data_IF_763384334281
#
_entry.id   IF_763384334281
#
_cell.length_a   1.000
_cell.length_b   1.000
_cell.length_c   1.000
_cell.angle_alpha   90.00
_cell.angle_beta   90.00
_cell.angle_gamma   90.00
#
_symmetry.space_group_name_H-M   'P 1'
#
loop_
_entity.id
_entity.type
_entity.pdbx_description
1 polymer ?
#
# COMPACT_ATOMS: atom_id res chain seq x y z
N UNK A 1 -6.27 8.44 23.58
CA UNK A 1 -5.41 7.26 23.94
C UNK A 1 -6.72 5.84 23.67
N UNK A 2 -6.48 5.10 23.02
CA UNK A 2 -7.31 3.96 23.01
C UNK A 2 -6.52 3.47 24.08
N UNK A 3 -7.82 1.89 24.74
CA UNK A 3 -7.21 1.11 25.63
C UNK A 3 -6.03 0.46 25.32
N UNK A 4 -5.36 -0.14 26.04
CA UNK A 4 -4.05 -0.75 25.18
C UNK A 4 -4.62 -2.42 24.89
N UNK A 5 -4.44 -2.73 23.92
CA UNK A 5 -5.21 -3.87 23.39
C UNK A 5 -3.44 -4.69 23.93
N UNK A 6 -3.74 -5.76 24.44
CA UNK A 6 -2.81 -6.81 25.11
C UNK A 6 -1.56 -6.16 25.71
N UNK A 7 -1.17 -6.49 27.21
CA UNK A 7 0.20 -5.96 27.74
C UNK A 7 1.18 -4.97 27.51
N UNK A 8 0.94 -4.27 26.18
CA UNK A 8 2.24 -3.85 25.77
C UNK A 8 2.40 -2.00 26.41
N UNK A 9 3.36 -1.82 26.91
CA UNK A 9 3.36 -0.58 27.71
C UNK A 9 3.28 0.73 26.78
N UNK A 10 1.83 2.00 26.99
CA UNK A 10 1.35 2.72 26.36
C UNK A 10 3.22 3.44 25.67
N UNK A 11 3.77 3.60 26.60
CA UNK A 11 5.18 4.38 25.73
C UNK A 11 6.08 3.59 25.17
N UNK A 12 6.48 2.07 25.02
CA UNK A 12 6.51 1.38 24.27
C UNK A 12 6.93 1.74 22.96
N UNK A 13 8.30 1.19 22.16
CA UNK A 13 8.24 1.99 20.77
C UNK A 13 7.24 1.21 20.09
N UNK A 14 6.61 -0.08 20.29
CA UNK A 14 5.37 -0.64 19.78
C UNK A 14 4.31 0.17 19.51
N UNK A 15 3.92 0.25 20.48
CA UNK A 15 2.52 1.08 20.65
C UNK A 15 2.76 2.59 20.34
N UNK A 16 3.46 3.32 20.49
CA UNK A 16 3.94 4.39 19.86
C UNK A 16 3.87 4.49 18.09
N UNK A 17 4.70 3.63 17.45
CA UNK A 17 4.65 2.93 16.24
C UNK A 17 3.29 3.01 15.53
N UNK A 18 2.44 1.09 16.44
CA UNK A 18 0.84 1.53 15.89
C UNK A 18 0.25 2.78 15.62
N UNK A 19 0.32 3.42 17.05
CA UNK A 19 -0.57 5.00 16.86
C UNK A 19 -0.14 5.92 15.69
N UNK A 20 1.41 6.01 15.19
CA UNK A 20 2.01 6.82 14.28
C UNK A 20 1.79 6.70 13.55
N UNK A 21 1.67 4.85 12.83
CA UNK A 21 0.87 4.64 11.48
C UNK A 21 -0.43 4.88 11.33
N UNK A 22 -1.18 4.65 12.52
CA UNK A 22 -2.55 5.20 12.14
C UNK A 22 -2.62 6.30 11.89
N UNK A 23 -2.57 7.44 12.79
CA UNK A 23 -2.59 8.58 12.48
C UNK A 23 -2.36 9.59 11.23
N UNK A 24 -0.95 8.60 10.80
CA UNK A 24 -0.02 8.82 9.74
C UNK A 24 -1.89 8.41 8.59
N UNK A 25 -2.33 7.37 8.51
CA UNK A 25 -3.38 7.02 7.43
C UNK A 25 -4.63 8.30 7.89
N UNK A 26 -4.47 8.37 8.98
CA UNK A 26 -5.77 9.81 9.25
C UNK A 26 -5.47 11.68 8.51
N UNK A 27 -4.04 11.40 8.38
CA UNK A 27 -3.48 12.68 7.70
C UNK A 27 -4.02 12.48 6.37
N UNK A 28 -3.40 11.36 5.85
CA UNK A 28 -3.50 11.23 4.54
C UNK A 28 -4.93 11.31 3.95
N UNK A 29 -5.98 10.65 4.63
CA UNK A 29 -7.39 10.64 3.98
C UNK A 29 -7.99 12.24 4.24
N UNK A 30 -7.56 12.66 5.20
CA UNK A 30 -8.26 13.90 5.41
C UNK A 30 -7.52 15.01 4.28
N UNK A 31 -6.43 14.90 3.84
CA UNK A 31 -5.54 15.55 2.77
C UNK A 31 -6.52 15.13 1.32
N UNK A 32 -6.52 13.81 1.35
CA UNK A 32 -7.60 13.73 -0.13
C UNK A 32 -8.63 13.87 0.07
N UNK A 33 -9.74 14.01 1.01
CA UNK A 33 -10.78 14.91 0.94
C UNK A 33 -10.81 16.25 0.91
N UNK A 34 -9.97 17.45 1.41
CA UNK A 34 -9.63 18.49 1.31
C UNK A 34 -9.37 18.60 -0.48
N UNK A 35 -8.24 17.74 -0.64
CA UNK A 35 -8.14 18.09 -2.43
C UNK A 35 -9.04 17.87 -3.12
N UNK A 36 -10.37 17.74 -2.86
CA UNK A 36 -11.13 16.72 -3.95
C UNK A 36 -11.83 18.83 -4.52
N UNK A 37 -11.24 19.87 -3.02
CA UNK A 37 -12.17 21.16 -3.61
C UNK A 37 -11.24 21.57 -3.87
N UNK A 38 -11.17 23.45 -4.75
CA UNK A 38 -10.53 24.47 -4.83
C UNK A 38 -9.54 25.26 -3.83
N UNK A 39 -8.96 25.45 -3.89
CA UNK A 39 -8.23 26.50 -2.90
C UNK A 39 -9.22 27.32 -1.96
N UNK A 40 -10.08 27.89 -2.91
CA UNK A 40 -11.53 28.35 -2.11
C UNK A 40 -10.85 29.85 -1.08
N UNK A 41 -9.86 30.86 -1.70
CA UNK A 41 -8.95 31.64 -0.94
C UNK A 41 -10.01 32.54 0.43
N UNK A 42 -11.11 32.56 -0.60
CA UNK A 42 -12.30 33.39 0.59
C UNK A 42 -12.39 33.32 1.86
N UNK A 43 -12.50 31.72 2.25
CA UNK A 43 -12.73 31.44 3.49
C UNK A 43 -11.73 31.21 4.60
N UNK A 44 -10.70 32.01 3.98
CA UNK A 44 -9.29 32.16 5.20
C UNK A 44 -9.31 33.76 5.05
N UNK A 45 -9.90 34.55 4.23
CA UNK A 45 -9.94 35.78 4.84
C UNK A 45 -10.51 36.73 5.96
N UNK A 46 -10.19 37.34 6.88
CA UNK A 46 -10.28 37.88 7.86
C UNK A 46 -11.88 38.48 7.44
N UNK A 47 -13.11 38.71 7.89
CA UNK A 47 -13.70 39.58 7.86
C UNK A 47 -15.05 39.36 6.35
N UNK A 48 -14.01 38.86 5.81
CA UNK A 48 -14.98 38.45 4.50
C UNK A 48 -16.72 38.29 4.61
N UNK A 49 -17.09 39.09 3.54
CA UNK A 49 -18.71 39.61 3.73
C UNK A 49 -19.31 37.81 3.38
N UNK A 50 -18.62 37.20 2.67
CA UNK A 50 -19.67 35.87 2.11
C UNK A 50 -19.71 35.53 3.57
N UNK A 51 -19.08 35.17 4.54
CA UNK A 51 -19.40 34.69 5.72
C UNK A 51 -19.43 35.48 6.99
N UNK A 52 -20.22 36.39 7.18
CA UNK A 52 -20.64 37.44 8.23
C UNK A 52 -21.42 36.83 9.03
N UNK A 53 -22.49 35.80 8.57
CA UNK A 53 -23.60 35.36 9.13
C UNK A 53 -23.09 34.14 10.22
N UNK A 54 -21.64 33.68 9.93
CA UNK A 54 -21.09 32.70 10.53
C UNK A 54 -19.52 33.18 11.48
N UNK A 55 -18.98 34.21 10.50
CA UNK A 55 -18.00 34.06 11.50
C UNK A 55 -18.08 35.96 11.48
N UNK A 56 -16.83 36.19 12.88
CA UNK A 56 -16.86 37.69 13.40
C UNK A 56 -15.60 38.61 12.27
N UNK A 57 -15.99 39.71 12.33
CA UNK A 57 -15.21 40.81 11.60
C UNK A 57 -14.14 40.51 11.65
N UNK A 58 -13.52 40.02 12.53
CA UNK A 58 -11.80 39.61 12.17
C UNK A 58 -11.49 38.34 12.43
N UNK A 59 -12.43 37.59 11.93
CA UNK A 59 -12.26 35.88 12.09
C UNK A 59 -12.46 35.69 10.74
N UNK A 60 -11.69 34.29 9.98
CA UNK A 60 -11.93 34.16 8.48
C UNK A 60 -12.86 32.94 8.92
N UNK A 61 -13.80 32.44 8.07
CA UNK A 61 -14.80 31.56 8.14
C UNK A 61 -14.19 29.90 8.48
N UNK A 62 -12.84 29.14 8.40
CA UNK A 62 -12.12 28.71 8.98
C UNK A 62 -12.02 28.57 10.13
N UNK A 63 -11.44 30.06 10.93
CA UNK A 63 -11.09 30.29 12.27
C UNK A 63 -12.51 30.01 13.17
N UNK A 64 -13.78 30.93 12.39
CA UNK A 64 -14.75 30.37 13.63
C UNK A 64 -15.26 29.09 13.49
N UNK A 65 -15.41 28.55 12.48
CA UNK A 65 -15.39 26.85 12.10
C UNK A 65 -15.11 25.88 13.13
N UNK A 66 -13.68 26.25 12.90
CA UNK A 66 -12.99 25.13 13.94
C UNK A 66 -12.88 25.95 15.21
N UNK A 67 -13.11 26.86 15.98
CA UNK A 67 -13.80 27.27 17.04
C UNK A 67 -14.63 26.79 17.59
N UNK A 68 -15.66 26.74 17.01
CA UNK A 68 -17.05 25.92 17.88
C UNK A 68 -16.92 24.07 17.30
N UNK A 69 -15.95 24.00 16.55
CA UNK A 69 -15.91 23.02 16.65
C UNK A 69 -14.83 22.44 17.84
N UNK A 70 -14.19 22.99 18.05
CA UNK A 70 -13.21 22.56 19.58
C UNK A 70 -14.02 22.95 20.87
N UNK A 71 -15.16 24.00 20.71
CA UNK A 71 -16.21 24.12 21.47
C UNK A 71 -17.11 23.15 21.99
N UNK A 72 -17.67 22.92 20.82
CA UNK A 72 -18.28 21.28 21.10
C UNK A 72 -17.43 19.73 21.43
N UNK A 73 -16.36 19.69 20.87
CA UNK A 73 -15.44 18.78 21.48
C UNK A 73 -14.77 18.71 22.97
N UNK A 74 -15.07 20.24 23.48
CA UNK A 74 -14.18 20.22 24.92
C UNK A 74 -15.43 20.32 25.75
N UNK A 75 -16.91 20.28 25.41
CA UNK A 75 -17.51 19.85 26.42
C UNK A 75 -17.51 18.02 26.35
N UNK A 76 -17.04 17.20 25.82
CA UNK A 76 -17.11 16.09 25.26
C UNK A 76 -15.68 15.77 26.04
N UNK A 77 -14.99 16.20 26.39
CA UNK A 77 -13.60 16.51 27.58
C UNK A 77 -12.53 16.27 26.32
N UNK A 78 -12.68 16.09 25.13
CA UNK A 78 -11.33 16.39 23.84
C UNK A 78 -10.23 16.48 24.80
N UNK A 79 -9.92 17.76 25.37
CA UNK A 79 -8.90 18.52 25.28
C UNK A 79 -8.36 18.40 26.80
N UNK A 80 -8.73 17.54 27.31
CA UNK A 80 -8.20 17.09 28.50
C UNK A 80 -7.43 15.86 28.43
N UNK A 81 -7.57 15.33 27.13
CA UNK A 81 -6.83 13.94 26.67
C UNK A 81 -5.08 14.68 26.83
N UNK A 82 -4.27 13.94 27.11
CA UNK A 82 -2.64 14.52 26.73
C UNK A 82 -2.22 14.40 25.68
N UNK A 83 -2.74 13.80 24.31
CA UNK A 83 -2.60 13.89 23.08
C UNK A 83 -4.07 14.92 22.02
N UNK A 84 -4.30 15.35 22.79
CA UNK A 84 -5.34 16.16 21.91
C UNK A 84 -4.96 17.83 22.31
N UNK A 85 -4.64 18.73 21.45
CA UNK A 85 -4.35 20.05 21.82
C UNK A 85 -4.91 20.88 20.79
N UNK A 86 -5.75 22.56 21.23
CA UNK A 86 -6.74 22.97 20.82
C UNK A 86 -5.93 24.15 20.03
N UNK A 87 -6.44 24.78 18.91
CA UNK A 87 -5.95 26.04 18.67
C UNK A 87 -6.44 27.10 19.17
N UNK A 88 -7.49 27.24 19.92
CA UNK A 88 -8.15 28.33 20.65
C UNK A 88 -8.32 27.98 22.05
N UNK A 89 -7.19 27.38 22.74
CA UNK A 89 -7.63 26.85 24.23
C UNK A 89 -7.94 28.09 25.23
N UNK A 90 -8.11 29.06 25.08
CA UNK A 90 -8.48 30.30 25.86
C UNK A 90 -9.99 30.58 25.47
N UNK A 91 -10.63 30.19 24.58
CA UNK A 91 -11.97 30.26 24.02
C UNK A 91 -12.81 29.32 24.47
N UNK A 92 -12.30 28.41 25.22
CA UNK A 92 -13.20 26.66 24.97
C UNK A 92 -14.06 26.63 26.81
N UNK A 93 -15.21 26.26 26.53
CA UNK A 93 -15.76 25.91 27.78
C UNK A 93 -15.48 24.75 28.45
N UNK A 94 -16.07 24.96 29.57
CA UNK A 94 -15.47 23.75 30.67
C UNK A 94 -16.11 22.28 29.93
N UNK A 95 -15.45 21.65 30.61
CA UNK A 95 -15.89 20.03 30.36
C UNK A 95 -17.43 19.70 30.99
N UNK A 96 -18.44 18.90 29.85
CA UNK A 96 -19.66 19.07 30.55
C UNK A 96 -19.87 17.19 31.37
N UNK A 97 -19.22 16.68 31.10
CA UNK A 97 -18.55 15.08 31.19
C UNK A 97 -17.44 14.90 32.72
N UNK A 98 -17.64 14.17 33.49
CA UNK A 98 -16.82 14.15 34.62
C UNK A 98 -15.49 13.73 34.06
N UNK A 99 -14.29 14.41 34.85
CA UNK A 99 -12.54 14.24 34.53
C UNK A 99 -12.37 12.74 34.50
N UNK A 100 -11.58 12.33 33.32
CA UNK A 100 -11.06 11.12 33.38
C UNK A 100 -9.36 11.37 33.87
N UNK A 101 -9.25 10.17 34.60
CA UNK A 101 -7.59 10.01 35.26
C UNK A 101 -6.78 9.64 34.31
N UNK A 102 -5.92 10.10 33.36
CA UNK A 102 -5.07 9.50 32.61
C UNK A 102 -3.43 9.47 33.32
N UNK A 103 -2.91 7.93 32.86
CA UNK A 103 -1.94 7.77 33.39
C UNK A 103 -0.42 8.92 33.31
N UNK A 104 0.03 9.41 34.29
CA UNK A 104 1.21 10.91 34.23
C UNK A 104 2.46 9.89 33.63
N UNK A 105 2.02 10.10 32.44
CA UNK A 105 3.17 9.37 31.25
C UNK A 105 4.07 10.21 30.96
N UNK A 106 3.77 11.36 30.75
CA UNK A 106 4.70 12.56 30.35
C UNK A 106 4.88 13.49 31.30
N UNK A 107 5.79 14.53 31.65
CA UNK A 107 6.78 15.26 31.96
C UNK A 107 5.92 16.63 31.58
N UNK A 108 5.24 17.32 32.91
CA UNK A 108 4.66 18.46 32.62
C UNK A 108 5.08 19.24 31.81
N UNK A 109 4.67 19.81 30.65
CA UNK A 109 4.49 20.65 29.19
C UNK A 109 3.40 21.52 28.77
N UNK A 110 3.92 22.47 28.47
CA UNK A 110 2.28 23.87 27.96
C UNK A 110 2.89 24.00 26.72
N UNK A 111 3.87 23.10 25.83
CA UNK A 111 4.19 23.32 24.46
C UNK A 111 2.82 22.72 23.64
N UNK A 112 2.39 23.88 22.68
CA UNK A 112 1.23 24.13 21.67
C UNK A 112 1.93 24.99 20.83
N UNK A 113 1.70 23.67 19.52
CA UNK A 113 2.77 24.04 18.03
C UNK A 113 1.17 24.44 17.35
N UNK A 114 0.14 24.68 17.91
CA UNK A 114 -1.03 24.59 16.94
C UNK A 114 -0.98 26.02 15.81
N UNK A 115 -0.12 27.32 16.34
CA UNK A 115 -0.24 28.63 15.91
C UNK A 115 0.44 28.39 14.64
N UNK A 116 1.79 27.65 14.69
CA UNK A 116 2.55 26.80 13.73
C UNK A 116 2.05 26.11 12.67
N UNK A 117 1.61 25.24 13.05
CA UNK A 117 0.83 24.41 12.05
C UNK A 117 -0.12 25.13 11.59
N UNK A 118 -1.37 25.94 12.18
CA UNK A 118 -1.99 26.52 11.04
C UNK A 118 -1.51 27.58 10.10
N UNK A 119 -0.63 28.25 10.41
CA UNK A 119 0.53 28.94 9.00
C UNK A 119 1.17 28.00 7.99
N UNK A 120 1.87 27.06 8.45
CA UNK A 120 2.62 26.09 7.88
C UNK A 120 0.92 25.00 6.88
N UNK A 121 0.03 24.89 7.11
CA UNK A 121 -0.37 24.50 6.68
C UNK A 121 -1.67 25.54 5.59
N UNK A 122 -1.96 26.80 5.79
CA UNK A 122 -2.32 27.94 4.70
C UNK A 122 -1.47 28.41 4.32
N UNK A 123 -0.34 28.09 4.55
CA UNK A 123 1.03 28.58 3.23
C UNK A 123 1.73 28.12 3.03
N UNK A 124 1.83 26.43 3.22
CA UNK A 124 2.48 25.32 2.22
C UNK A 124 1.52 24.80 1.64
N UNK A 125 0.80 23.66 2.79
CA UNK A 125 0.09 22.30 2.67
C UNK A 125 -1.14 22.28 1.61
N UNK A 126 -2.02 23.54 2.02
CA UNK A 126 -3.16 23.88 1.25
C UNK A 126 -2.93 23.94 -0.13
N UNK A 127 -2.04 25.00 -0.68
CA UNK A 127 -1.33 25.67 -1.85
C UNK A 127 -1.00 24.45 -2.37
N UNK A 128 -0.33 23.38 -2.14
CA UNK A 128 0.26 22.77 -2.31
C UNK A 128 -0.69 21.20 -3.13
N UNK A 129 -2.01 20.95 -2.25
CA UNK A 129 -2.58 19.58 -2.33
C UNK A 129 -3.91 20.22 -2.92
N UNK A 130 -4.23 21.77 -3.20
CA UNK A 130 -5.64 21.84 -3.66
C UNK A 130 -5.20 22.85 -5.13
N UNK A 131 -5.76 22.83 -6.16
CA UNK A 131 -6.08 23.33 -7.53
C UNK A 131 -6.49 24.80 -6.93
N UNK A 132 -5.98 26.40 -7.28
CA UNK A 132 -6.33 27.49 -7.39
C UNK A 132 -7.73 27.91 -7.79
N UNK A 133 -8.14 28.59 -7.07
CA UNK A 133 -9.75 29.05 -7.97
C UNK A 133 -10.93 28.70 -6.87
N UNK A 134 -11.96 29.35 -7.17
CA UNK A 134 -13.07 29.34 -6.36
C UNK A 134 -13.86 28.13 -7.39
N UNK A 135 -14.42 27.17 -6.39
CA UNK A 135 -15.57 26.16 -6.79
C UNK A 135 -16.90 26.03 -5.89
N UNK A 136 -16.90 27.37 -5.00
CA UNK A 136 -18.46 27.81 -3.88
C UNK A 136 -18.44 26.27 -2.84
N UNK A 137 -17.86 25.87 -3.12
CA UNK A 137 -17.88 24.15 -2.05
C UNK A 137 -17.00 24.61 -0.38
N UNK A 138 -17.38 26.06 -0.34
CA UNK A 138 -16.84 26.23 1.41
C UNK A 138 -16.97 25.92 2.23
N UNK A 139 -18.30 25.70 2.84
CA UNK A 139 -18.76 24.49 3.83
C UNK A 139 -18.02 23.79 3.73
N UNK A 140 -17.63 22.98 2.83
CA UNK A 140 -17.22 21.28 2.29
C UNK A 140 -15.74 21.40 2.71
N UNK A 141 -14.94 22.74 2.05
CA UNK A 141 -13.16 22.74 2.38
C UNK A 141 -13.23 23.10 3.14
N UNK A 142 -13.95 24.07 4.04
CA UNK A 142 -13.57 24.32 5.81
C UNK A 142 -13.69 23.27 6.72
N UNK A 143 -14.56 22.11 6.68
CA UNK A 143 -14.86 21.45 7.42
C UNK A 143 -13.67 20.28 7.23
N UNK A 144 -13.39 19.47 5.61
CA UNK A 144 -12.20 18.87 5.47
C UNK A 144 -11.32 19.95 6.75
N UNK A 145 -10.71 20.99 6.23
CA UNK A 145 -9.79 22.02 6.55
C UNK A 145 -9.57 21.42 8.41
N UNK A 146 -10.75 21.33 8.89
CA UNK A 146 -10.75 20.82 10.52
C UNK A 146 -10.29 20.06 10.80
N UNK A 147 -10.90 19.04 9.34
CA UNK A 147 -9.88 17.67 9.91
C UNK A 147 -8.71 17.44 9.70
N UNK A 148 -8.23 18.41 8.89
CA UNK A 148 -6.97 18.09 8.67
C UNK A 148 -5.67 18.71 9.68
N UNK A 149 -6.36 19.96 10.45
CA UNK A 149 -5.57 20.78 11.36
C UNK A 149 -5.64 19.85 12.65
N UNK A 150 -6.89 19.39 12.69
CA UNK A 150 -6.92 18.19 14.02
C UNK A 150 -6.02 17.02 14.32
N UNK A 151 -6.03 16.65 12.85
CA UNK A 151 -4.92 15.28 12.53
C UNK A 151 -3.87 15.47 12.82
N UNK A 152 -3.17 16.83 11.74
CA UNK A 152 -1.78 17.44 12.24
C UNK A 152 -1.28 17.65 13.73
N UNK A 153 -2.19 18.28 14.06
CA UNK A 153 -1.80 19.03 15.49
C UNK A 153 -1.79 17.51 16.03
N UNK A 154 -2.84 16.73 16.30
CA UNK A 154 -2.68 14.88 17.33
C UNK A 154 -1.31 14.60 16.70
N UNK A 155 -0.67 14.46 15.43
CA UNK A 155 0.25 13.57 15.25
C UNK A 155 1.63 14.90 15.27
N UNK A 156 1.52 15.68 15.15
CA UNK A 156 2.71 16.85 15.77
C UNK A 156 2.83 16.78 16.72
N UNK A 157 1.79 17.32 17.95
CA UNK A 157 2.27 16.69 19.27
C UNK A 157 2.22 15.51 19.93
N UNK A 158 2.08 14.07 19.63
CA UNK A 158 2.40 12.76 19.20
C UNK A 158 3.81 12.89 19.96
N UNK A 159 4.61 13.70 19.43
CA UNK A 159 6.56 14.11 18.85
C UNK A 159 6.72 14.43 20.97
N UNK A 160 5.98 14.69 22.04
CA UNK A 160 5.94 14.73 23.28
C UNK A 160 5.96 13.17 23.58
N UNK A 161 5.42 12.08 23.24
CA UNK A 161 5.42 10.58 23.58
C UNK A 161 6.87 10.34 23.30
N UNK A 162 6.86 10.34 22.02
CA UNK A 162 8.21 9.82 21.37
C UNK A 162 9.80 10.27 21.93
N UNK A 163 9.13 11.62 22.31
CA UNK A 163 10.53 12.34 23.81
C UNK A 163 10.88 11.72 24.56
N UNK A 164 9.66 11.77 25.06
CA UNK A 164 9.39 10.63 26.73
C UNK A 164 10.01 9.66 26.37
N UNK A 165 9.28 8.43 25.35
CA UNK A 165 10.10 7.35 25.29
C UNK A 165 11.45 7.62 24.97
N UNK A 166 12.08 8.08 24.05
CA UNK A 166 13.75 8.37 23.43
C UNK A 166 14.26 8.70 24.93
N UNK A 167 14.17 9.59 25.75
CA UNK A 167 14.44 10.60 26.90
C UNK A 167 14.84 8.98 28.15
N UNK A 168 13.64 8.03 28.36
CA UNK A 168 13.64 7.36 28.99
C UNK A 168 14.72 6.23 28.45
N UNK A 169 14.89 5.99 27.36
CA UNK A 169 15.95 4.90 26.62
C UNK A 169 17.56 5.24 26.68
N UNK A 170 17.49 6.78 27.06
CA UNK A 170 19.04 7.36 26.90
C UNK A 170 18.99 9.09 27.73
N UNK A 171 18.76 8.47 28.97
CA UNK A 171 18.57 9.55 30.34
C UNK A 171 19.69 10.51 29.99
N UNK A 172 20.83 10.19 30.69
CA UNK A 172 21.94 10.58 30.80
C UNK A 172 22.77 11.39 29.64
N UNK A 173 22.75 11.09 28.13
CA UNK A 173 22.73 11.46 26.49
C UNK A 173 21.88 12.46 26.96
N UNK A 174 20.34 12.38 26.97
CA UNK A 174 19.44 13.58 27.06
C UNK A 174 20.30 14.26 28.08
N UNK A 175 19.83 14.33 28.92
CA UNK A 175 19.97 15.04 30.61
C UNK A 175 21.10 16.00 30.12
N UNK A 176 22.40 15.43 29.58
CA UNK A 176 23.93 16.22 29.21
C UNK A 176 23.38 17.16 28.36
N UNK A 177 22.93 17.06 27.04
CA UNK A 177 22.18 17.82 26.16
C UNK A 177 21.43 18.82 26.50
N UNK A 178 20.05 18.62 27.27
CA UNK A 178 19.10 19.46 27.92
C UNK A 178 20.08 20.32 28.55
N UNK A 179 20.56 19.77 29.70
CA UNK A 179 21.63 21.15 30.56
C UNK A 179 22.37 22.02 29.71
N UNK A 180 23.54 21.66 28.79
CA UNK A 180 23.94 21.94 27.93
C UNK A 180 23.51 23.45 26.84
N UNK A 181 21.96 22.94 26.59
CA UNK A 181 20.98 24.02 25.81
C UNK A 181 21.69 23.90 24.18
N UNK A 182 21.88 22.39 24.01
CA UNK A 182 22.60 22.01 22.74
C UNK A 182 21.75 21.59 21.67
N UNK A 183 20.58 22.46 21.68
CA UNK A 183 19.60 22.09 20.71
C UNK A 183 19.94 21.02 19.44
N UNK A 184 21.31 21.61 18.56
CA UNK A 184 21.77 20.85 17.48
C UNK A 184 22.02 19.33 18.16
N UNK A 185 22.45 19.55 18.46
CA UNK A 185 22.72 17.93 19.91
C UNK A 185 21.27 16.97 19.96
N UNK A 186 20.65 18.07 20.10
CA UNK A 186 19.35 16.93 20.88
C UNK A 186 18.54 16.57 19.22
N UNK A 187 18.59 17.82 18.19
CA UNK A 187 18.49 17.11 17.04
C UNK A 187 19.05 15.71 16.38
N UNK A 188 20.53 16.12 15.96
CA UNK A 188 20.78 15.11 15.69
C UNK A 188 20.80 13.57 16.37
N UNK A 189 20.43 13.22 17.88
CA UNK A 189 20.40 12.47 18.21
C UNK A 189 18.81 11.51 18.14
N UNK A 190 17.63 13.32 17.78
CA UNK A 190 15.88 12.49 17.39
C UNK A 190 15.92 12.01 15.99
N UNK A 191 17.13 12.55 14.90
CA UNK A 191 16.65 12.31 13.38
C UNK A 191 17.59 10.95 13.19
N UNK A 192 16.66 10.08 12.65
CA UNK A 192 17.02 9.35 12.35
C UNK A 192 16.81 8.86 10.22
N UNK A 193 17.38 9.32 9.54
CA UNK A 193 17.24 9.12 8.40
C UNK A 193 17.02 8.21 8.02
N UNK A 194 16.70 6.91 7.70
CA UNK A 194 16.35 5.73 7.63
C UNK A 194 15.07 5.55 7.82
N UNK A 195 14.82 6.04 9.17
CA UNK A 195 13.07 5.93 9.34
C UNK A 195 12.79 7.55 8.24
N UNK A 196 13.03 8.23 8.35
CA UNK A 196 12.46 9.51 7.51
C UNK A 196 12.08 9.11 6.44
N UNK A 197 13.24 8.41 5.36
CA UNK A 197 13.17 7.81 4.18
C UNK A 197 12.09 6.73 4.06
N UNK A 198 11.63 5.98 5.18
CA UNK A 198 10.84 4.79 5.15
C UNK A 198 9.38 5.41 5.05
N UNK A 199 9.25 6.54 6.13
CA UNK A 199 7.87 7.35 6.23
C UNK A 199 7.54 7.82 4.97
N UNK A 200 8.36 8.77 4.28
CA UNK A 200 7.98 9.59 2.95
C UNK A 200 7.83 8.42 1.89
N UNK A 201 8.27 7.25 1.47
CA UNK A 201 8.20 6.02 1.09
C UNK A 201 6.68 5.84 1.32
N UNK A 202 5.99 5.62 2.40
CA UNK A 202 5.20 4.65 3.17
C UNK A 202 3.92 5.65 2.96
N UNK A 203 3.82 7.19 2.93
CA UNK A 203 2.85 7.97 2.69
C UNK A 203 2.73 8.30 1.19
N UNK A 204 4.25 8.44 0.47
CA UNK A 204 3.69 8.80 -1.03
C UNK A 204 2.69 7.52 -1.66
N UNK A 205 3.25 6.41 -1.03
CA UNK A 205 2.55 4.87 -1.83
C UNK A 205 0.72 5.10 -1.29
N UNK A 206 0.63 5.35 0.06
CA UNK A 206 -0.99 5.10 0.57
C UNK A 206 -1.34 6.51 -0.05
N UNK A 207 -0.86 7.47 -0.13
CA UNK A 207 -1.65 8.58 -0.91
C UNK A 207 -1.70 8.32 -2.32
N UNK A 208 -0.52 7.47 -2.94
CA UNK A 208 -1.39 7.34 -4.26
C UNK A 208 -2.81 6.04 -4.11
N UNK A 209 -2.30 4.86 -3.44
CA UNK A 209 -3.25 3.62 -3.16
C UNK A 209 -4.90 4.78 -3.00
N UNK A 210 -4.96 5.48 -1.85
CA UNK A 210 -6.36 6.22 -1.60
C UNK A 210 -6.71 7.19 -2.53
N UNK A 211 -5.81 7.76 -2.81
CA UNK A 211 -6.29 8.97 -4.14
C UNK A 211 -6.94 8.16 -5.60
N UNK A 212 -6.53 7.29 -5.99
CA UNK A 212 -7.52 6.58 -6.80
C UNK A 212 -9.15 6.38 -7.14
N UNK A 213 -9.56 6.75 -7.99
CA UNK A 213 -10.69 6.41 -8.20
C UNK A 213 -10.64 5.37 -9.09
N UNK A 214 -11.44 4.07 -9.10
CA UNK A 214 -11.14 2.71 -9.49
C UNK A 214 -11.55 2.95 -11.03
N UNK A 215 -12.48 4.21 -11.31
CA UNK A 215 -12.80 3.98 -12.70
C UNK A 215 -11.99 4.90 -13.40
N UNK A 216 -10.48 5.68 -12.82
CA UNK A 216 -10.16 6.50 -13.83
C UNK A 216 -8.76 6.31 -13.96
N UNK A 217 -8.27 5.81 -15.12
CA UNK A 217 -6.55 5.86 -15.63
C UNK A 217 -5.65 4.86 -15.01
N UNK A 218 -5.83 3.67 -14.58
CA UNK A 218 -5.21 2.56 -14.16
C UNK A 218 -3.87 2.35 -15.45
N UNK A 219 -4.28 3.13 -17.01
CA UNK A 219 -3.88 2.88 -18.00
C UNK A 219 -1.93 3.20 -18.35
N UNK A 220 -1.39 4.01 -17.24
CA UNK A 220 -0.17 4.76 -17.34
C UNK A 220 0.87 4.45 -16.27
N UNK A 221 0.29 4.09 -15.29
CA UNK A 221 1.47 5.04 -13.75
C UNK A 221 1.77 2.69 -12.99
N UNK A 222 0.65 2.15 -12.83
CA UNK A 222 1.31 0.70 -12.47
C UNK A 222 2.58 0.30 -12.89
N UNK A 223 2.84 0.44 -13.84
CA UNK A 223 4.07 -0.19 -14.60
C UNK A 223 5.12 -0.19 -14.14
N UNK A 224 5.65 0.81 -13.75
CA UNK A 224 6.95 1.37 -13.13
C UNK A 224 7.35 0.99 -11.62
N UNK A 225 6.46 0.47 -10.93
CA UNK A 225 6.49 0.44 -9.42
C UNK A 225 6.97 -1.28 -9.32
N UNK A 226 6.55 -1.94 -10.67
CA UNK A 226 6.75 -3.65 -10.71
C UNK A 226 7.88 -3.46 -11.11
N UNK A 227 8.97 -3.89 -10.86
CA UNK A 227 9.95 -4.10 -11.59
C UNK A 227 10.68 -5.89 -12.21
N UNK A 228 11.20 -6.07 -13.14
CA UNK A 228 10.96 -7.43 -13.56
C UNK A 228 12.28 -8.02 -13.64
N UNK A 229 12.88 -9.12 -14.19
CA UNK A 229 13.96 -9.75 -15.05
C UNK A 229 13.88 -10.13 -16.24
N UNK A 230 13.91 -10.04 -16.98
CA UNK A 230 14.25 -10.99 -18.49
C UNK A 230 15.92 -12.00 -18.56
N UNK A 231 15.12 -12.99 -18.98
CA UNK A 231 16.65 -13.61 -19.36
C UNK A 231 16.79 -13.89 -21.10
N UNK A 232 18.45 -12.92 -21.62
CA UNK A 232 18.42 -13.58 -22.89
C UNK A 232 18.73 -14.48 -22.88
N UNK A 233 18.50 -16.02 -23.94
CA UNK A 233 19.29 -16.71 -24.83
C UNK A 233 20.22 -15.96 -26.15
N UNK A 234 21.75 -16.63 -26.08
CA UNK A 234 22.17 -16.39 -27.51
C UNK A 234 23.95 -16.22 -27.04
N UNK A 235 24.88 -17.21 -26.61
CA UNK A 235 26.23 -17.63 -26.71
C UNK A 235 26.21 -17.36 -24.93
N UNK A 236 25.52 -17.52 -24.38
CA UNK A 236 25.50 -17.46 -23.22
C UNK A 236 23.93 -16.52 -22.20
N UNK A 237 23.64 -17.22 -21.16
CA UNK A 237 22.19 -16.75 -20.46
C UNK A 237 22.58 -15.49 -19.92
N UNK A 238 22.53 -14.50 -19.94
CA UNK A 238 22.35 -13.12 -19.73
C UNK A 238 20.91 -12.71 -18.95
N UNK A 239 21.22 -12.02 -17.40
CA UNK A 239 19.93 -11.16 -17.10
C UNK A 239 19.97 -10.27 -17.43
N UNK A 240 18.49 -9.69 -17.24
CA UNK A 240 18.89 -7.87 -18.23
C UNK A 240 17.52 -7.33 -17.21
N UNK A 241 17.91 -6.75 -15.88
CA UNK A 241 16.67 -5.97 -15.37
C UNK A 241 15.76 -5.13 -16.57
N UNK A 242 15.00 -4.98 -15.70
CA UNK A 242 13.72 -4.39 -16.64
C UNK A 242 12.99 -3.06 -15.43
N UNK A 243 13.12 -2.39 -15.65
CA UNK A 243 12.73 -0.88 -14.86
C UNK A 243 10.79 -1.03 -14.66
N UNK A 244 9.92 -2.38 -15.40
CA UNK A 244 8.96 -2.20 -14.94
C UNK A 244 8.33 -3.74 -15.78
N UNK A 245 7.23 -4.29 -15.05
CA UNK A 245 6.64 -5.51 -15.53
C UNK A 245 5.97 -5.90 -16.89
N UNK A 246 5.79 -4.47 -17.51
CA UNK A 246 5.39 -4.86 -19.05
C UNK A 246 6.98 -4.83 -19.69
N UNK A 247 7.60 -4.11 -19.60
CA UNK A 247 9.27 -4.02 -19.67
C UNK A 247 9.75 -5.79 -19.96
N UNK A 248 9.31 -6.37 -18.86
CA UNK A 248 9.51 -7.76 -19.04
C UNK A 248 8.42 -8.24 -20.11
N UNK A 249 7.20 -7.95 -20.10
CA UNK A 249 6.09 -8.49 -21.24
C UNK A 249 6.99 -8.37 -22.20
N UNK A 250 7.01 -7.11 -22.53
CA UNK A 250 7.41 -6.72 -24.22
C UNK A 250 8.98 -7.40 -24.72
N UNK A 251 9.63 -7.74 -23.57
CA UNK A 251 10.95 -8.03 -23.42
C UNK A 251 10.77 -9.63 -24.12
N UNK A 252 10.34 -10.15 -23.36
CA UNK A 252 9.66 -11.48 -24.06
C UNK A 252 8.89 -12.06 -25.41
N UNK A 253 7.74 -10.82 -25.40
CA UNK A 253 6.89 -10.90 -26.56
C UNK A 253 7.43 -10.89 -27.38
N UNK A 254 8.45 -9.82 -27.70
CA UNK A 254 9.59 -9.00 -28.65
C UNK A 254 10.78 -9.81 -29.03
N UNK A 255 11.17 -11.07 -28.36
CA UNK A 255 11.78 -12.21 -28.43
C UNK A 255 13.40 -11.55 -28.00
N UNK A 256 12.98 -10.59 -27.12
CA UNK A 256 14.26 -10.16 -26.81
C UNK A 256 15.01 -10.77 -25.18
N UNK A 257 14.06 -11.72 -25.02
CA UNK A 257 13.88 -12.10 -24.33
C UNK A 257 13.44 -13.56 -24.35
N UNK A 258 14.08 -14.98 -23.61
CA UNK A 258 12.69 -15.96 -23.91
C UNK A 258 11.84 -16.40 -22.46
N UNK A 259 12.44 -16.00 -20.92
CA UNK A 259 11.54 -15.68 -20.10
C UNK A 259 11.36 -15.09 -19.42
N UNK A 260 11.03 -14.59 -18.83
CA UNK A 260 10.69 -12.92 -17.71
C UNK A 260 10.32 -13.54 -16.27
N UNK A 261 10.37 -12.51 -15.49
CA UNK A 261 10.38 -13.31 -14.05
C UNK A 261 9.35 -11.68 -13.81
N UNK A 262 8.71 -11.92 -13.13
CA UNK A 262 7.35 -10.62 -12.86
C UNK A 262 7.22 -11.05 -11.54
N UNK A 263 7.21 -9.65 -10.56
CA UNK A 263 7.00 -9.46 -8.99
C UNK A 263 5.67 -9.97 -8.90
N UNK A 264 4.61 -10.56 -8.26
CA UNK A 264 3.27 -10.45 -7.75
C UNK A 264 2.76 -9.96 -6.71
N UNK A 265 3.53 -10.08 -5.46
CA UNK A 265 3.85 -9.71 -4.24
C UNK A 265 4.64 -9.64 -3.51
N UNK A 266 4.99 -8.60 -2.66
CA UNK A 266 6.06 -8.59 -2.09
C UNK A 266 6.27 -8.57 -0.67
N UNK A 267 7.01 -9.22 0.32
CA UNK A 267 6.81 -9.30 1.77
C UNK A 267 6.80 -7.80 2.63
N UNK A 268 7.17 -6.57 1.72
CA UNK A 268 7.03 -5.39 2.72
C UNK A 268 5.69 -4.24 1.85
N UNK A 269 5.52 -5.32 0.25
CA UNK A 269 4.85 -4.03 -0.26
C UNK A 269 3.27 -4.56 -0.22
N UNK A 270 2.67 -5.92 -0.32
CA UNK A 270 1.68 -6.80 -0.10
C UNK A 270 1.74 -6.97 -2.14
N UNK A 271 0.43 -7.27 -2.15
CA UNK A 271 0.12 -7.40 -3.90
C UNK A 271 0.73 -6.26 -4.72
N UNK A 272 0.92 -6.74 -5.78
CA UNK A 272 1.25 -5.54 -7.15
C UNK A 272 0.14 -6.06 -7.90
N UNK A 273 -1.04 -5.09 -8.26
CA UNK A 273 -1.93 -5.10 -9.19
C UNK A 273 -1.74 -5.31 -10.59
N UNK A 274 -0.58 -4.01 -10.82
CA UNK A 274 -0.50 -4.01 -12.57
C UNK A 274 0.40 -5.35 -12.81
N UNK A 275 1.33 -5.84 -12.46
CA UNK A 275 1.98 -7.07 -12.70
C UNK A 275 0.70 -8.44 -12.77
N UNK A 276 -0.35 -8.35 -11.98
CA UNK A 276 -1.11 -9.23 -12.43
C UNK A 276 -2.41 -9.15 -13.87
N UNK A 277 -2.43 -7.90 -14.03
CA UNK A 277 -3.77 -6.79 -14.94
C UNK A 277 -2.76 -7.45 -16.22
N UNK A 278 -1.43 -7.31 -16.33
CA UNK A 278 -0.85 -7.71 -17.75
C UNK A 278 -1.08 -8.93 -17.87
N UNK A 279 -1.14 -10.18 -17.02
CA UNK A 279 -1.58 -11.43 -17.33
C UNK A 279 -3.01 -11.45 -18.01
N UNK A 280 -4.05 -10.61 -18.04
CA UNK A 280 -4.68 -10.58 -18.41
C UNK A 280 -4.90 -9.95 -20.41
N UNK A 281 -4.17 -8.64 -20.30
CA UNK A 281 -3.96 -8.43 -21.54
C UNK A 281 -3.16 -8.88 -22.68
N UNK A 282 -1.77 -9.96 -21.81
CA UNK A 282 -0.70 -9.95 -22.66
C UNK A 282 -1.04 -11.60 -22.74
N UNK A 283 -0.87 -12.47 -23.63
CA UNK A 283 -0.90 -13.71 -24.07
C UNK A 283 0.49 -14.85 -23.76
N UNK A 284 0.92 -14.27 -22.53
CA UNK A 284 2.41 -14.98 -21.91
C UNK A 284 1.90 -15.98 -20.85
N UNK A 285 2.48 -17.40 -20.98
CA UNK A 285 2.24 -18.34 -20.16
C UNK A 285 3.00 -18.50 -18.82
N UNK A 286 2.75 -18.89 -17.78
CA UNK A 286 3.25 -18.80 -16.36
C UNK A 286 3.79 -20.30 -16.74
N UNK A 287 5.10 -20.52 -16.01
CA UNK A 287 6.14 -21.55 -16.48
C UNK A 287 6.45 -21.95 -14.86
N UNK A 288 6.06 -21.79 -13.70
CA UNK A 288 6.51 -21.36 -12.41
C UNK A 288 6.04 -20.66 -11.42
N UNK A 289 6.62 -20.82 -9.80
CA UNK A 289 5.51 -19.82 -9.15
C UNK A 289 7.04 -19.66 -8.32
N UNK A 290 7.25 -18.72 -7.92
CA UNK A 290 8.92 -18.60 -6.49
C UNK A 290 7.98 -17.92 -5.36
N UNK A 291 8.73 -18.65 -4.09
CA UNK A 291 8.83 -17.91 -3.13
C UNK A 291 9.30 -17.42 -2.70
N UNK A 292 10.20 -16.23 -2.42
CA UNK A 292 11.57 -16.06 -1.67
C UNK A 292 11.06 -15.65 -0.24
N UNK A 293 12.09 -15.91 0.80
CA UNK A 293 12.54 -15.79 1.85
C UNK A 293 13.02 -13.88 1.47
N UNK A 294 12.26 -13.55 3.18
CA UNK A 294 12.79 -12.28 3.35
C UNK A 294 14.62 -11.89 4.25
N UNK A 295 15.15 -13.01 4.20
CA UNK A 295 16.75 -13.17 4.69
C UNK A 295 17.70 -13.44 3.43
N UNK A 296 17.77 -11.98 2.71
CA UNK A 296 18.42 -11.01 1.76
C UNK A 296 19.08 -9.83 2.26
N UNK A 297 20.16 -9.88 3.19
CA UNK A 297 20.57 -8.54 4.31
C UNK A 297 21.19 -7.89 3.27
N UNK A 298 20.79 -7.30 2.10
CA UNK A 298 21.12 -6.39 1.22
C UNK A 298 20.42 -5.83 0.42
N UNK A 299 18.96 -5.18 0.56
CA UNK A 299 18.35 -4.24 0.45
C UNK A 299 18.54 -2.90 1.16
N UNK A 300 19.75 -2.73 1.17
CA UNK A 300 19.64 -1.28 1.31
C UNK A 300 19.56 -0.42 0.43
N UNK A 301 19.42 0.64 0.00
CA UNK A 301 19.32 1.93 -1.04
C UNK A 301 20.33 3.14 -0.79
N UNK A 302 21.58 2.39 0.02
CA UNK A 302 21.92 3.67 0.43
C UNK A 302 23.63 3.30 -0.67
N UNK A 303 24.10 4.35 -1.12
CA UNK A 303 25.20 5.05 -1.67
C UNK A 303 26.48 4.34 -2.43
N UNK A 304 26.39 3.30 -3.26
CA UNK A 304 26.91 2.72 -4.23
C UNK A 304 26.31 2.79 -5.28
N UNK A 305 27.41 3.85 -6.39
CA UNK A 305 27.32 3.78 -7.90
C UNK A 305 27.22 2.61 -8.37
N UNK A 306 26.46 1.67 -7.84
CA UNK A 306 26.31 0.09 -8.36
C UNK A 306 25.63 -0.40 -7.76
N UNK A 307 24.04 -0.89 -8.03
CA UNK A 307 23.46 -2.02 -7.48
C UNK A 307 23.99 -3.15 -7.77
N UNK A 308 23.81 -3.99 -6.17
CA UNK A 308 24.73 -5.27 -6.89
C UNK A 308 23.70 -5.96 -7.37
N UNK A 309 24.41 -6.25 -8.86
CA UNK A 309 23.58 -6.80 -9.60
C UNK A 309 22.34 -8.08 -9.53
N UNK A 310 21.23 -8.03 -9.63
CA UNK A 310 20.68 -8.95 -9.86
C UNK A 310 20.67 -10.44 -10.03
N UNK A 311 21.93 -10.49 -10.90
CA UNK A 311 22.52 -12.06 -10.63
C UNK A 311 22.77 -12.40 -9.27
N UNK A 312 22.97 -11.45 -8.29
CA UNK A 312 23.26 -12.27 -6.81
C UNK A 312 22.03 -13.02 -6.13
N UNK A 313 20.76 -12.72 -6.84
CA UNK A 313 19.42 -12.30 -5.86
C UNK A 313 18.92 -14.29 -7.08
N UNK A 314 19.46 -14.29 -8.06
CA UNK A 314 19.74 -15.54 -9.33
C UNK A 314 20.68 -16.58 -8.61
N UNK A 315 21.96 -16.37 -7.79
CA UNK A 315 22.67 -17.18 -7.06
C UNK A 315 21.80 -17.35 -6.01
N UNK A 316 21.34 -16.45 -5.27
CA UNK A 316 20.32 -17.64 -3.75
C UNK A 316 19.19 -17.99 -4.27
N UNK A 317 18.98 -17.97 -5.43
CA UNK A 317 17.47 -18.60 -6.03
C UNK A 317 18.01 -20.47 -6.21
N UNK A 318 18.85 -20.79 -5.39
CA UNK A 318 19.02 -22.27 -5.79
C UNK A 318 18.85 -23.30 -4.20
N UNK A 319 18.88 -22.07 -3.46
CA UNK A 319 18.57 -22.75 -2.11
C UNK A 319 17.59 -23.11 -1.26
N UNK A 320 16.52 -22.46 -1.40
CA UNK A 320 15.09 -21.92 -0.25
C UNK A 320 14.21 -23.34 -0.55
N UNK A 321 14.54 -24.46 0.06
CA UNK A 321 13.97 -25.75 0.46
C UNK A 321 13.14 -25.17 1.95
N UNK A 322 11.92 -25.37 2.15
CA UNK A 322 11.05 -25.46 3.19
C UNK A 322 11.66 -24.63 4.52
N UNK A 323 10.60 -23.68 4.99
CA UNK A 323 10.30 -23.26 6.45
C UNK A 323 9.23 -21.97 6.53
N UNK A 324 8.42 -22.07 7.11
CA UNK A 324 6.90 -21.32 7.27
C UNK A 324 6.86 -19.98 7.99
N UNK A 325 7.61 -19.51 8.25
CA UNK A 325 7.36 -18.70 9.24
C UNK A 325 7.66 -16.57 8.86
N UNK A 326 8.34 -16.20 7.88
CA UNK A 326 8.44 -15.14 7.56
C UNK A 326 7.43 -14.39 6.11
N UNK A 327 7.75 -13.11 5.75
CA UNK A 327 6.81 -12.87 4.96
C UNK A 327 7.04 -13.28 3.53
N UNK A 328 6.47 -13.33 2.42
CA UNK A 328 6.85 -14.18 1.16
C UNK A 328 6.35 -13.18 0.49
N UNK A 329 7.58 -12.78 -0.68
CA UNK A 329 7.96 -12.49 -1.88
C UNK A 329 7.01 -13.25 -3.10
N UNK A 330 6.49 -13.15 -3.47
CA UNK A 330 5.48 -13.99 -4.88
C UNK A 330 6.21 -13.70 -6.52
N UNK A 331 6.61 -14.32 -7.07
CA UNK A 331 6.91 -14.27 -8.42
C UNK A 331 6.53 -15.33 -9.08
N UNK A 332 6.19 -14.53 -10.27
CA UNK A 332 6.19 -15.89 -11.62
C UNK A 332 7.08 -15.59 -12.70
N UNK A 333 7.28 -16.82 -13.41
CA UNK A 333 7.72 -17.19 -14.24
C UNK A 333 6.66 -17.17 -15.53
N UNK A 334 7.20 -16.29 -16.16
CA UNK A 334 6.11 -16.14 -17.65
C UNK A 334 7.27 -16.23 -18.76
N UNK A 335 6.87 -17.26 -20.08
CA UNK A 335 7.52 -17.29 -21.50
C UNK A 335 6.04 -16.73 -22.09
N UNK A 336 6.58 -16.72 -23.55
CA UNK A 336 5.82 -17.36 -25.04
C UNK A 336 5.27 -18.42 -25.11
N UNK A 337 3.84 -18.26 -25.41
CA UNK A 337 3.21 -19.06 -25.01
C UNK A 337 3.35 -20.45 -25.96
N UNK A 338 3.60 -21.69 -25.82
CA UNK A 338 4.51 -23.00 -26.03
C UNK A 338 3.88 -24.09 -25.56
N UNK A 339 2.28 -24.12 -25.72
CA UNK A 339 1.74 -24.97 -25.25
C UNK A 339 1.92 -25.44 -23.47
N UNK A 340 0.75 -25.96 -22.52
CA UNK A 340 1.03 -26.50 -21.76
C UNK A 340 2.08 -27.49 -21.52
N UNK A 341 2.76 -27.46 -20.43
CA UNK A 341 3.48 -28.58 -20.20
C UNK A 341 3.19 -30.07 -20.05
N UNK A 342 3.61 -30.97 -20.52
CA UNK A 342 3.20 -32.25 -19.85
C UNK A 342 2.93 -32.35 -18.30
N UNK A 343 2.03 -33.27 -17.69
CA UNK A 343 1.34 -33.39 -16.27
C UNK A 343 3.12 -33.78 -15.86
N UNK A 344 3.20 -33.34 -14.34
CA UNK A 344 4.23 -34.24 -13.73
C UNK A 344 3.96 -34.90 -12.61
N UNK A 345 2.69 -34.85 -12.02
CA UNK A 345 1.52 -35.66 -11.09
C UNK A 345 2.15 -35.03 -9.46
N UNK A 346 2.42 -33.78 -9.50
CA UNK A 346 2.88 -32.86 -8.18
C UNK A 346 2.51 -31.68 -9.09
N UNK A 347 1.69 -31.01 -9.98
CA UNK A 347 1.57 -29.64 -10.10
C UNK A 347 0.87 -28.53 -9.84
N UNK A 348 1.17 -27.51 -9.86
CA UNK A 348 0.02 -26.45 -9.89
C UNK A 348 -0.50 -26.00 -11.29
N UNK A 349 -1.70 -25.23 -10.70
CA UNK A 349 -2.31 -24.11 -12.40
C UNK A 349 -2.90 -22.86 -11.49
N UNK A 350 -2.27 -22.14 -12.57
CA UNK A 350 -2.65 -20.54 -12.17
C UNK A 350 -3.87 -20.11 -12.93
N UNK A 351 -4.42 -19.83 -12.30
CA UNK A 351 -6.62 -18.96 -13.70
C UNK A 351 -6.19 -17.87 -13.30
N UNK A 352 -6.93 -17.18 -14.20
CA UNK A 352 -7.06 -15.59 -13.78
C UNK A 352 -8.89 -15.82 -14.42
N UNK A 353 -9.76 -16.03 -12.92
CA UNK A 353 -11.31 -15.96 -13.37
C UNK A 353 -11.99 -14.73 -13.38
N UNK A 354 -12.82 -14.47 -14.22
CA UNK A 354 -13.89 -13.07 -14.13
C UNK A 354 -15.07 -13.81 -14.44
N UNK A 355 -15.87 -14.00 -13.16
CA UNK A 355 -17.61 -13.72 -12.63
C UNK A 355 -18.25 -12.94 -13.32
N UNK A 356 -19.44 -14.12 -14.51
CA UNK A 356 -20.57 -13.07 -14.74
C UNK A 356 -21.78 -12.79 -13.58
N UNK A 357 -21.89 -11.38 -13.53
CA UNK A 357 -23.27 -11.15 -12.81
C UNK A 357 -24.19 -11.92 -13.33
N UNK A 358 -25.41 -12.75 -11.77
CA UNK A 358 -26.54 -13.47 -12.70
C UNK A 358 -27.54 -12.40 -12.34
N UNK A 359 -28.72 -12.21 -13.11
CA UNK A 359 -29.23 -11.05 -13.49
C UNK A 359 -28.63 -9.55 -13.84
N UNK A 360 -29.39 -8.70 -14.29
CA UNK A 360 -28.61 -7.21 -14.60
C UNK A 360 -28.13 -6.64 -13.13
N UNK A 361 -27.91 -7.63 -12.48
CA UNK A 361 -27.15 -6.88 -10.82
C UNK A 361 -25.96 -7.67 -11.16
N UNK A 362 -24.54 -6.79 -11.09
CA UNK A 362 -23.69 -7.32 -11.68
C UNK A 362 -22.96 -7.71 -10.65
N UNK A 363 -23.56 -7.67 -9.24
CA UNK A 363 -22.89 -8.64 -8.13
C UNK A 363 -24.06 -9.40 -7.11
N UNK A 364 -24.36 -10.57 -8.20
CA UNK A 364 -25.24 -10.76 -7.67
C UNK A 364 -24.94 -11.64 -5.97
N UNK A 365 -25.45 -11.71 -4.76
CA UNK A 365 -24.53 -12.54 -3.83
C UNK A 365 -24.83 -13.86 -3.81
N UNK A 366 -23.20 -14.64 -3.52
CA UNK A 366 -23.19 -15.88 -3.94
C UNK A 366 -22.79 -16.37 -5.32
N UNK A 367 -21.88 -15.47 -5.77
CA UNK A 367 -21.23 -15.65 -7.21
C UNK A 367 -19.93 -16.21 -7.40
N UNK A 368 -19.15 -15.59 -6.27
CA UNK A 368 -17.78 -16.60 -5.76
C UNK A 368 -17.83 -17.90 -5.10
N UNK A 369 -18.46 -18.05 -4.16
CA UNK A 369 -19.38 -19.05 -3.46
C UNK A 369 -19.63 -20.18 -4.71
N UNK A 370 -20.58 -20.09 -5.55
CA UNK A 370 -20.38 -21.27 -6.35
C UNK A 370 -19.36 -21.38 -7.18
N UNK A 371 -18.78 -20.37 -7.93
CA UNK A 371 -17.42 -20.77 -8.52
C UNK A 371 -16.53 -21.57 -7.62
N UNK A 372 -16.33 -21.51 -6.04
CA UNK A 372 -15.42 -22.32 -5.15
C UNK A 372 -15.86 -23.40 -4.51
N UNK A 373 -17.56 -23.51 -5.28
CA UNK A 373 -18.06 -25.16 -5.03
C UNK A 373 -17.74 -26.08 -5.99
N UNK A 374 -17.57 -25.27 -7.21
CA UNK A 374 -16.95 -25.97 -8.53
C UNK A 374 -15.96 -27.11 -8.21
N UNK A 375 -14.43 -26.21 -7.31
CA UNK A 375 -13.52 -27.21 -7.13
C UNK A 375 -13.31 -28.10 -6.09
N UNK A 376 -14.44 -27.53 -4.82
CA UNK A 376 -14.56 -28.75 -4.03
C UNK A 376 -15.20 -29.81 -4.46
N UNK A 377 -16.10 -29.76 -5.36
CA UNK A 377 -17.03 -30.94 -6.19
C UNK A 377 -16.08 -31.96 -6.32
N UNK A 378 -15.01 -31.33 -7.24
CA UNK A 378 -14.02 -32.12 -7.67
C UNK A 378 -12.69 -32.31 -7.18
N UNK A 379 -13.02 -32.28 -5.87
CA UNK A 379 -11.37 -32.21 -5.26
C UNK A 379 -10.23 -31.76 -5.11
N UNK A 380 -10.49 -30.73 -5.83
CA UNK A 380 -9.23 -29.50 -6.60
C UNK A 380 -9.28 -28.69 -5.20
N UNK A 381 -7.93 -28.51 -4.82
CA UNK A 381 -7.80 -27.54 -3.74
C UNK A 381 -7.29 -26.46 -4.03
N UNK A 382 -7.72 -25.27 -3.61
CA UNK A 382 -7.20 -24.26 -3.66
C UNK A 382 -6.38 -24.00 -2.76
N UNK A 383 -5.25 -23.38 -3.14
CA UNK A 383 -4.02 -22.74 -2.25
C UNK A 383 -3.75 -21.11 -2.46
N UNK A 384 -4.49 -20.38 -3.05
CA UNK A 384 -4.10 -19.20 -3.06
C UNK A 384 -5.47 -18.22 -3.36
N UNK A 385 -6.35 -17.47 -3.60
CA UNK A 385 -6.88 -16.60 -3.82
C UNK A 385 -6.61 -15.07 -3.85
N UNK A 386 -6.65 -14.61 -4.64
CA UNK A 386 -6.77 -12.54 -4.63
C UNK A 386 -7.35 -12.20 -5.63
N UNK A 387 -8.54 -11.50 -5.03
CA UNK A 387 -9.22 -10.07 -5.93
C UNK A 387 -8.30 -9.41 -6.94
N UNK A 388 -8.70 -9.24 -7.99
CA UNK A 388 -7.89 -7.85 -8.93
C UNK A 388 -8.99 -7.33 -9.40
N UNK A 389 -8.64 -6.24 -10.26
CA UNK A 389 -9.38 -5.70 -11.29
C UNK A 389 -10.02 -6.66 -12.57
N UNK A 390 -11.00 -6.57 -13.13
CA UNK A 390 -11.48 -7.67 -14.26
C UNK A 390 -10.65 -6.83 -15.50
N UNK A 391 -10.45 -7.44 -16.26
CA UNK A 391 -10.09 -6.73 -17.73
C UNK A 391 -10.88 -5.80 -18.12
N UNK A 392 -10.74 -4.39 -19.10
CA UNK A 392 -12.34 -3.57 -19.31
C UNK A 392 -12.62 -4.64 -20.79
N UNK A 393 -14.26 -4.32 -20.77
CA UNK A 393 -14.43 -5.51 -21.65
C UNK A 393 -14.46 -6.76 -21.53
N UNK A 394 -13.97 -6.87 -20.34
CA UNK A 394 -14.31 -8.61 -19.89
C UNK A 394 -15.74 -9.15 -20.12
N UNK A 395 -16.53 -8.47 -19.22
CA UNK A 395 -18.19 -8.89 -18.82
C UNK A 395 -18.02 -8.95 -17.25
N UNK A 396 -16.95 -8.78 -16.74
CA UNK A 396 -16.84 -9.11 -15.33
C UNK A 396 -16.16 -7.36 -14.79
N UNK A 397 -16.77 -7.43 -13.24
CA UNK A 397 -16.05 -6.46 -13.05
C UNK A 397 -15.17 -6.96 -11.96
N UNK A 398 -14.98 -7.34 -11.40
CA UNK A 398 -14.02 -8.38 -10.71
C UNK A 398 -13.35 -9.54 -10.99
N UNK A 399 -12.00 -9.74 -11.20
CA UNK A 399 -11.69 -10.88 -11.19
C UNK A 399 -10.58 -11.33 -9.95
N UNK A 400 -10.24 -12.75 -10.37
CA UNK A 400 -9.52 -13.23 -8.97
C UNK A 400 -8.61 -14.41 -9.65
N UNK A 401 -7.00 -14.00 -8.90
CA UNK A 401 -6.17 -14.64 -9.33
C UNK A 401 -6.50 -16.05 -8.48
N UNK A 402 -6.07 -17.30 -8.95
CA UNK A 402 -6.56 -18.78 -8.13
C UNK A 402 -5.28 -19.47 -8.45
N UNK A 403 -4.61 -20.21 -7.40
CA UNK A 403 -3.89 -21.13 -7.71
C UNK A 403 -4.12 -22.68 -7.09
N UNK A 404 -4.85 -23.62 -8.25
CA UNK A 404 -4.99 -24.71 -7.91
C UNK A 404 -3.57 -25.77 -8.11
N UNK A 405 -4.40 -26.40 -6.97
CA UNK A 405 -3.48 -28.01 -6.92
C UNK A 405 -3.86 -28.92 -7.75
N UNK A 406 -2.78 -29.50 -8.67
CA UNK A 406 -2.94 -30.16 -9.73
C UNK A 406 -3.08 -29.81 -11.20
N UNK A 407 -2.67 -30.30 -12.21
CA UNK A 407 -2.17 -30.03 -13.71
C UNK A 407 -3.45 -29.37 -14.56
N UNK A 408 -3.83 -28.85 -15.43
CA UNK A 408 -5.06 -28.11 -16.29
C UNK A 408 -5.16 -29.56 -17.16
N UNK A 409 -4.22 -30.18 -17.00
CA UNK A 409 -5.13 -31.81 -18.19
C UNK A 409 -5.14 -32.59 -16.86
N UNK A 410 -5.28 -32.77 -15.82
CA UNK A 410 -5.70 -33.91 -15.01
C UNK A 410 -7.54 -33.57 -14.95
N UNK A 411 -7.82 -34.81 -14.85
CA UNK A 411 -9.73 -34.85 -15.05
C UNK A 411 -9.90 -33.91 -13.95
N UNK A 412 -9.69 -34.27 -12.77
CA UNK A 412 -10.36 -33.28 -11.68
C UNK A 412 -10.47 -31.84 -12.43
N UNK A 413 -9.45 -31.33 -11.94
CA UNK A 413 -9.12 -29.87 -12.76
C UNK A 413 -9.44 -29.83 -13.93
N UNK A 414 -9.44 -30.09 -14.96
CA UNK A 414 -10.36 -29.56 -16.38
C UNK A 414 -11.79 -29.88 -16.30
N UNK A 415 -12.45 -31.01 -15.29
CA UNK A 415 -14.13 -31.47 -14.94
C UNK A 415 -14.12 -29.80 -14.12
N UNK A 416 -13.68 -29.28 -12.96
CA UNK A 416 -13.64 -27.61 -12.51
C UNK A 416 -13.75 -27.17 -13.31
N UNK A 417 -12.80 -26.69 -14.37
CA UNK A 417 -12.61 -25.77 -14.94
C UNK A 417 -14.03 -25.89 -16.06
N UNK A 418 -13.97 -26.45 -16.60
CA UNK A 418 -15.03 -26.94 -17.46
C UNK A 418 -16.59 -26.27 -17.01
N UNK A 419 -17.07 -26.75 -15.05
CA UNK A 419 -18.23 -26.09 -14.74
C UNK A 419 -18.35 -24.74 -14.44
N UNK A 420 -16.76 -24.11 -14.52
CA UNK A 420 -16.74 -22.98 -14.55
C UNK A 420 -17.12 -22.29 -15.56
N UNK A 421 -17.28 -22.53 -16.47
CA UNK A 421 -17.65 -21.73 -17.90
C UNK A 421 -19.05 -21.52 -18.41
N UNK A 422 -19.96 -21.60 -17.60
CA UNK A 422 -20.86 -21.44 -17.21
C UNK A 422 -21.31 -20.07 -16.54
N UNK A 423 -20.55 -20.37 -15.81
CA UNK A 423 -20.72 -19.18 -14.29
C UNK A 423 -19.77 -17.90 -14.50
N UNK A 424 -18.77 -17.82 -15.28
CA UNK A 424 -17.57 -17.01 -15.48
C UNK A 424 -17.98 -16.49 -16.69
N UNK A 425 -17.40 -15.37 -16.86
CA UNK A 425 -17.19 -14.19 -17.91
C UNK A 425 -16.01 -14.58 -18.27
N UNK A 426 -14.99 -14.89 -18.62
CA UNK A 426 -14.17 -15.70 -18.85
C UNK A 426 -13.29 -16.26 -17.64
N UNK A 427 -12.51 -17.40 -18.35
CA UNK A 427 -11.47 -18.35 -17.54
C UNK A 427 -10.53 -18.56 -18.32
N UNK A 428 -9.43 -17.97 -17.49
CA UNK A 428 -8.22 -17.77 -18.36
C UNK A 428 -6.92 -18.78 -17.76
N UNK A 429 -6.83 -20.01 -18.44
CA UNK A 429 -5.45 -20.61 -17.39
C UNK A 429 -4.32 -19.87 -17.91
N UNK A 430 -3.23 -19.16 -16.85
CA UNK A 430 -1.88 -18.88 -17.05
C UNK A 430 -0.91 -20.00 -17.36
N UNK A 431 -1.14 -21.16 -16.90
CA UNK A 431 -0.33 -22.11 -16.59
C UNK A 431 -0.46 -23.32 -15.73
N UNK A 432 0.15 -23.98 -16.47
CA UNK A 432 0.28 -25.72 -15.20
C UNK A 432 2.02 -25.95 -14.58
N UNK A 433 2.28 -26.17 -14.05
CA UNK A 433 3.59 -26.19 -14.13
C UNK A 433 3.72 -27.33 -12.12
N UNK A 434 5.32 -27.69 -12.53
CA UNK A 434 5.71 -28.42 -11.46
C UNK A 434 5.14 -27.75 -9.93
N UNK A 435 4.66 -28.27 -8.77
CA UNK A 435 5.35 -27.83 -7.83
C UNK A 435 6.51 -27.74 -7.03
N UNK A 436 7.19 -26.74 -7.21
CA UNK A 436 8.71 -26.13 -6.27
C UNK A 436 9.74 -24.80 -7.03
N UNK A 437 10.44 -24.82 -7.27
CA UNK A 437 11.25 -23.89 -7.63
C UNK A 437 11.53 -24.81 -9.32
N UNK A 438 10.85 -23.92 -10.10
CA UNK A 438 11.69 -24.53 -11.44
C UNK A 438 13.29 -25.07 -11.38
N UNK A 439 13.56 -25.69 -11.97
CA UNK A 439 15.19 -26.23 -12.52
C UNK A 439 15.58 -25.19 -13.00
N UNK A 440 17.04 -24.68 -12.54
CA UNK A 440 17.72 -24.20 -13.93
C UNK A 440 17.65 -24.32 -14.54
N UNK A 441 18.18 -25.86 -14.60
CA UNK A 441 18.76 -26.56 -15.99
C UNK A 441 17.18 -26.97 -17.11
N UNK A 442 16.15 -27.12 -16.65
CA UNK A 442 14.60 -26.91 -17.04
C UNK A 442 14.42 -25.76 -17.53
N UNK A 443 14.95 -24.88 -16.61
CA UNK A 443 14.45 -23.44 -17.47
C UNK A 443 15.45 -23.20 -18.83
N UNK A 444 16.74 -23.38 -18.42
CA UNK A 444 17.77 -23.38 -19.50
C UNK A 444 17.52 -24.34 -20.73
N UNK A 445 17.19 -25.25 -20.62
CA UNK A 445 16.31 -26.65 -21.39
C UNK A 445 15.26 -26.54 -22.08
N UNK A 446 14.47 -25.94 -21.59
CA UNK A 446 13.54 -25.19 -22.24
C UNK A 446 13.55 -23.89 -23.42
N UNK A 447 15.09 -23.35 -22.76
CA UNK A 447 15.38 -22.04 -24.00
C UNK A 447 16.34 -22.87 -24.82
N UNK A 448 16.88 -23.89 -24.84
CA UNK A 448 17.27 -24.56 -25.88
C UNK A 448 16.88 -25.67 -27.20
N UNK A 449 15.27 -25.66 -26.86
CA UNK A 449 14.89 -26.47 -27.54
C UNK A 449 14.56 -25.83 -29.11
N UNK A 450 14.40 -25.36 -29.78
CA UNK A 450 14.21 -24.55 -31.41
C UNK A 450 13.31 -25.77 -31.49
N UNK A 451 12.17 -24.91 -31.95
CA UNK A 451 11.19 -25.83 -32.72
C UNK A 451 11.62 -26.38 -33.84
N UNK A 452 12.09 -27.85 -33.92
CA UNK A 452 12.36 -28.53 -35.28
C UNK A 452 10.89 -29.17 -35.85
N UNK A 453 10.57 -28.26 -36.85
CA UNK A 453 9.60 -28.33 -37.76
C UNK A 453 10.32 -28.47 -39.03
N UNK A 454 10.80 -29.55 -39.40
CA UNK A 454 10.93 -30.35 -40.47
C UNK A 454 10.24 -30.47 -41.16
N UNK A 455 9.74 -30.03 -42.89
CA UNK A 455 8.62 -30.58 -43.76
C UNK A 455 7.98 -28.94 -44.06
#
# INVERSE_FOLDING_TARGET
MPPPTSGSHPLSLQSIRETLIRQEDTIIFALIERAQYRANDVCYQPGARAFAAIAGPSESFLESMLLETERMHARVRRYTSPDEHAFFPRALPPPSLPLLDFPALLHPCSVNLNPQILEVYLHKVLPAVTQPGDDTQHGSSVVADVAVLQAISKRVHYGLFVAESKFRAKPEEYTALIRGNDEEGIMRLLTNTAVEERVLRRVRRKAFTFGQDIEADESVLGLSEARGVTVRCGGGSKLIECESALGVYEAVLSNRAFLGIVLLEQADLGVLPAAKQLFAQYPLQAMGLWMLRRTCPSVHPSNTRHPAPFPQIVAELSDAAADRAAGRTRCVVVCKRNALPPPTGRDKTMLLLGLRGRRRLLDAPGNLAAALTSFTTHGVNVSYIQSSAAPPGSGAQVAFFIELAGHARDTAVAHALAELQPLAAFVKVLGSFACGAPDRDALLGAATSPSSTRG
#
